data_IF_925674811350
#
_entry.id   IF_925674811350
#
_cell.length_a   1.000
_cell.length_b   1.000
_cell.length_c   1.000
_cell.angle_alpha   90.00
_cell.angle_beta   90.00
_cell.angle_gamma   90.00
#
_symmetry.space_group_name_H-M   'P 1'
#
loop_
_entity.id
_entity.type
_entity.pdbx_description
1 polymer ?
#
# COMPACT_ATOMS: atom_id res chain seq x y z
N UNK A 1 21.95 -33.04 28.99
CA UNK A 1 21.95 -33.41 27.83
C UNK A 1 20.29 -34.24 27.08
N UNK A 2 20.18 -33.73 25.53
CA UNK A 2 19.60 -33.73 24.81
C UNK A 2 19.30 -35.21 24.88
N UNK A 3 18.13 -35.72 25.11
CA UNK A 3 17.81 -37.17 24.95
C UNK A 3 16.79 -36.59 23.39
N UNK A 4 17.36 -37.63 22.12
CA UNK A 4 17.32 -37.69 20.74
C UNK A 4 16.22 -39.11 20.61
N UNK A 5 15.31 -39.24 19.74
CA UNK A 5 14.84 -40.49 18.87
C UNK A 5 15.20 -40.20 17.78
N UNK A 6 15.89 -41.19 17.43
CA UNK A 6 17.00 -41.53 16.27
C UNK A 6 16.23 -42.91 15.30
N UNK A 7 15.96 -42.91 14.17
CA UNK A 7 15.42 -43.91 13.46
C UNK A 7 17.07 -44.25 12.96
N UNK A 8 17.55 -45.83 12.95
CA UNK A 8 18.70 -45.99 12.07
C UNK A 8 18.88 -46.19 10.90
N UNK A 9 19.86 -45.84 9.71
CA UNK A 9 19.89 -45.53 8.60
C UNK A 9 20.71 -47.22 8.12
N UNK A 10 21.26 -47.79 9.02
CA UNK A 10 21.54 -49.11 9.06
C UNK A 10 21.33 -50.39 10.01
N UNK A 11 20.12 -51.07 9.54
CA UNK A 11 19.40 -52.35 10.10
C UNK A 11 18.12 -52.16 10.31
N UNK A 12 17.28 -53.19 10.23
CA UNK A 12 15.78 -53.41 10.51
C UNK A 12 15.42 -52.85 11.50
N UNK A 13 15.39 -51.65 12.13
CA UNK A 13 15.11 -51.20 13.52
C UNK A 13 14.64 -49.67 13.48
N UNK A 14 13.23 -49.61 13.36
CA UNK A 14 12.64 -48.46 13.48
C UNK A 14 11.99 -47.88 15.13
N UNK A 15 11.85 -46.66 14.92
CA UNK A 15 11.01 -46.57 16.35
C UNK A 15 9.76 -47.17 16.57
N UNK A 16 9.71 -48.00 16.87
CA UNK A 16 7.75 -48.55 17.25
C UNK A 16 7.55 -47.74 18.90
N UNK A 17 6.36 -47.03 18.77
CA UNK A 17 5.93 -46.64 19.86
C UNK A 17 4.19 -47.30 20.08
N UNK A 18 4.56 -48.42 20.62
CA UNK A 18 3.02 -48.90 21.46
C UNK A 18 2.29 -48.16 22.25
N UNK A 19 1.00 -47.67 21.22
CA UNK A 19 0.41 -46.73 21.86
C UNK A 19 -0.56 -47.16 23.29
N UNK A 20 -1.10 -46.33 24.09
CA UNK A 20 -2.27 -46.51 24.90
C UNK A 20 -3.66 -46.82 24.22
N UNK A 21 -4.39 -47.60 25.22
CA UNK A 21 -5.98 -47.59 24.19
C UNK A 21 -6.64 -46.12 23.70
N UNK A 22 -5.76 -44.96 23.62
CA UNK A 22 -6.35 -43.91 23.18
C UNK A 22 -5.96 -43.55 21.77
N UNK A 23 -4.58 -44.36 20.94
CA UNK A 23 -4.69 -43.92 19.87
C UNK A 23 -3.87 -42.77 19.83
N UNK A 24 -3.69 -41.99 20.48
CA UNK A 24 -2.71 -40.80 20.36
C UNK A 24 -1.85 -41.00 20.61
N UNK A 25 -0.35 -39.68 19.87
CA UNK A 25 0.98 -39.82 20.32
C UNK A 25 1.31 -38.51 20.68
N UNK A 26 1.70 -38.14 22.23
CA UNK A 26 1.90 -37.28 22.49
C UNK A 26 3.49 -36.61 22.89
N UNK A 27 3.89 -35.92 22.63
CA UNK A 27 5.64 -35.20 22.37
C UNK A 27 5.28 -34.36 23.40
N UNK A 28 6.31 -34.56 24.47
CA UNK A 28 5.77 -33.40 25.62
C UNK A 28 7.40 -33.17 26.44
N UNK A 29 7.19 -31.58 26.59
CA UNK A 29 8.75 -31.05 27.26
C UNK A 29 8.18 -30.59 28.28
N UNK A 30 8.99 -30.82 29.12
CA UNK A 30 8.49 -30.53 30.81
C UNK A 30 7.54 -30.68 31.45
N UNK A 31 6.78 -31.52 31.05
CA UNK A 31 5.29 -32.29 31.38
C UNK A 31 4.09 -31.80 30.60
N UNK A 32 4.47 -30.73 29.92
CA UNK A 32 3.32 -30.36 28.65
C UNK A 32 3.57 -30.86 27.63
N UNK A 33 2.41 -31.25 26.65
CA UNK A 33 2.01 -31.85 25.32
C UNK A 33 2.64 -30.66 24.64
N UNK A 34 3.67 -30.50 23.60
CA UNK A 34 3.64 -29.39 22.81
C UNK A 34 3.62 -30.15 21.19
N UNK A 35 3.35 -31.37 20.97
CA UNK A 35 2.99 -31.94 19.41
C UNK A 35 1.86 -33.41 20.15
N UNK A 36 0.71 -33.02 19.65
CA UNK A 36 -0.28 -34.18 19.76
C UNK A 36 -0.35 -34.42 18.85
N UNK A 37 -0.29 -35.60 18.19
CA UNK A 37 -1.06 -36.45 16.67
C UNK A 37 -2.02 -37.51 17.29
N UNK A 38 -3.44 -37.05 16.70
CA UNK A 38 -4.33 -38.04 16.89
C UNK A 38 -4.80 -38.10 15.68
N UNK A 39 -6.55 -38.69 15.47
CA UNK A 39 -7.45 -38.75 14.00
C UNK A 39 -8.05 -37.97 13.94
N UNK A 40 -7.96 -36.55 14.49
CA UNK A 40 -8.23 -35.40 13.47
C UNK A 40 -6.90 -34.69 13.41
N UNK A 41 -5.82 -34.80 13.21
CA UNK A 41 -4.65 -34.59 12.69
C UNK A 41 -3.38 -34.21 13.70
N UNK A 42 -2.15 -33.22 13.34
CA UNK A 42 -1.61 -32.96 14.35
C UNK A 42 -1.21 -31.27 15.25
N UNK A 43 -1.77 -31.35 16.24
CA UNK A 43 -1.41 -30.01 16.66
C UNK A 43 -0.22 -29.98 17.51
N UNK A 44 0.37 -28.59 16.90
CA UNK A 44 1.27 -28.12 18.07
C UNK A 44 1.03 -26.58 18.90
N UNK A 45 1.63 -27.15 20.00
CA UNK A 45 1.29 -26.06 21.17
C UNK A 45 2.52 -25.08 21.33
N UNK A 46 2.58 -23.53 20.44
CA UNK A 46 3.46 -22.54 20.52
C UNK A 46 3.71 -22.45 18.78
N UNK A 47 4.97 -22.00 18.56
CA UNK A 47 5.84 -22.07 17.45
C UNK A 47 5.85 -23.41 16.50
N UNK A 48 5.67 -23.64 15.69
CA UNK A 48 6.15 -24.40 14.64
C UNK A 48 7.15 -23.20 13.36
N UNK A 49 8.51 -23.81 13.63
CA UNK A 49 9.80 -23.63 12.83
C UNK A 49 10.08 -24.41 11.73
N UNK A 50 9.87 -24.01 10.64
CA UNK A 50 10.11 -24.73 9.57
C UNK A 50 11.52 -23.86 8.42
N UNK A 51 13.05 -24.50 8.22
CA UNK A 51 13.63 -23.83 8.03
C UNK A 51 14.15 -23.62 6.25
N UNK A 52 12.74 -24.60 5.79
CA UNK A 52 12.95 -25.15 4.44
C UNK A 52 11.61 -24.41 4.01
N UNK A 53 11.13 -25.06 2.90
CA UNK A 53 9.90 -24.44 1.88
C UNK A 53 8.93 -25.72 3.05
N UNK A 54 7.99 -24.93 3.62
CA UNK A 54 6.76 -25.65 3.70
C UNK A 54 5.57 -25.50 2.83
N UNK A 55 4.99 -26.49 2.46
CA UNK A 55 4.12 -27.19 1.43
C UNK A 55 2.52 -27.84 1.81
N UNK A 56 1.74 -26.81 1.63
CA UNK A 56 0.43 -27.11 2.26
C UNK A 56 -0.66 -27.54 0.85
N UNK A 57 -0.63 -28.77 0.51
CA UNK A 57 -1.40 -29.38 -0.77
C UNK A 57 -3.08 -28.97 -0.53
N UNK A 58 -3.65 -28.55 1.03
CA UNK A 58 -5.29 -28.32 0.77
C UNK A 58 -5.03 -26.96 1.77
N UNK A 59 -6.15 -26.71 1.95
CA UNK A 59 -6.34 -25.03 2.12
C UNK A 59 -5.98 -24.68 3.61
N UNK A 60 -5.03 -23.91 3.31
CA UNK A 60 -4.40 -22.92 4.38
C UNK A 60 -5.60 -22.39 5.59
N UNK A 61 -5.77 -22.34 6.32
CA UNK A 61 -6.62 -21.27 7.46
C UNK A 61 -5.59 -20.72 8.59
N UNK A 62 -5.35 -19.57 8.44
CA UNK A 62 -4.94 -18.66 9.17
C UNK A 62 -5.69 -17.63 10.21
N UNK A 63 -5.97 -17.52 11.16
CA UNK A 63 -6.99 -17.18 12.15
C UNK A 63 -7.02 -15.26 12.20
N UNK A 64 -5.26 -15.10 11.99
CA UNK A 64 -5.30 -13.57 11.85
C UNK A 64 -4.46 -12.85 10.58
N UNK A 65 -3.50 -12.66 10.64
CA UNK A 65 -2.67 -11.99 9.73
C UNK A 65 -1.29 -12.31 9.20
N UNK A 66 -1.11 -12.66 7.89
CA UNK A 66 0.44 -13.55 7.44
C UNK A 66 1.22 -12.18 7.33
N UNK A 67 2.15 -12.51 8.06
CA UNK A 67 3.45 -11.12 7.51
C UNK A 67 4.06 -11.84 6.03
N UNK A 68 5.05 -11.01 5.32
CA UNK A 68 5.88 -11.07 4.53
C UNK A 68 6.56 -10.49 4.35
N UNK A 69 8.21 -10.97 3.82
CA UNK A 69 9.09 -10.51 3.78
C UNK A 69 9.65 -9.97 5.24
N UNK A 70 9.75 -10.53 6.28
CA UNK A 70 10.20 -10.35 7.63
C UNK A 70 8.66 -9.41 8.06
N UNK A 71 7.51 -9.00 7.91
CA UNK A 71 6.79 -8.45 8.45
C UNK A 71 5.98 -9.05 9.83
N UNK A 72 6.49 -8.44 10.88
CA UNK A 72 5.33 -8.73 11.89
C UNK A 72 3.95 -8.62 11.72
N UNK A 73 3.26 -9.68 11.96
CA UNK A 73 1.79 -10.21 11.61
C UNK A 73 1.27 -9.24 12.40
N UNK A 74 0.13 -8.27 12.02
CA UNK A 74 -0.66 -7.87 12.90
C UNK A 74 -0.99 -8.50 13.79
N UNK A 75 -1.80 -7.77 15.09
CA UNK A 75 -2.41 -8.50 16.51
C UNK A 75 -3.87 -8.19 15.97
N UNK A 76 -4.22 -7.51 15.19
CA UNK A 76 -5.65 -6.72 14.88
C UNK A 76 -6.30 -7.13 13.61
N UNK A 77 -7.61 -8.03 13.22
CA UNK A 77 -8.01 -8.43 12.27
C UNK A 77 -7.20 -9.29 11.65
N UNK A 78 -7.53 -9.37 10.11
CA UNK A 78 -7.18 -10.80 9.34
C UNK A 78 -6.53 -10.02 7.97
N UNK A 79 -5.45 -10.98 7.25
CA UNK A 79 -5.26 -10.11 6.13
C UNK A 79 -3.74 -10.89 5.94
N UNK A 80 -3.05 -9.91 4.96
CA UNK A 80 -1.30 -9.79 4.67
C UNK A 80 -0.58 -8.89 5.40
N UNK A 81 0.35 -8.83 5.95
CA UNK A 81 0.77 -7.76 6.58
C UNK A 81 2.01 -7.86 5.89
N UNK A 82 2.10 -6.86 4.96
CA UNK A 82 3.38 -6.39 4.22
C UNK A 82 4.68 -5.45 4.96
N UNK A 83 6.17 -5.44 4.50
CA UNK A 83 6.71 -4.88 5.29
C UNK A 83 6.74 -3.08 5.22
N UNK A 84 6.99 -2.33 6.18
CA UNK A 84 6.83 -1.03 5.92
C UNK A 84 7.80 -0.53 5.41
N UNK A 85 8.57 -0.78 4.47
CA UNK A 85 9.77 -0.68 3.44
C UNK A 85 9.52 -1.51 2.60
N UNK A 86 9.54 -1.49 1.43
CA UNK A 86 9.07 -2.12 0.40
C UNK A 86 10.16 -3.08 0.00
N UNK A 87 10.16 -4.19 -0.05
CA UNK A 87 10.93 -5.74 -0.42
C UNK A 87 10.87 -5.85 -1.82
N UNK A 88 11.18 -4.97 -2.57
CA UNK A 88 10.91 -5.44 -4.36
C UNK A 88 11.57 -6.73 -4.62
N UNK A 89 10.34 -7.55 -5.64
CA UNK A 89 10.51 -8.56 -6.25
C UNK A 89 10.67 -8.59 -7.67
N UNK A 90 11.25 -8.90 -8.46
CA UNK A 90 11.89 -8.76 -9.43
C UNK A 90 10.81 -10.00 -10.43
N UNK A 91 10.22 -10.88 -9.53
CA UNK A 91 9.25 -11.62 -10.37
C UNK A 91 7.85 -10.73 -10.73
N UNK A 92 7.66 -10.71 -11.67
CA UNK A 92 6.57 -10.30 -12.21
C UNK A 92 5.14 -10.99 -11.79
N UNK A 93 4.85 -11.50 -11.37
CA UNK A 93 3.50 -12.39 -10.70
C UNK A 93 4.23 -12.17 -9.08
N UNK A 94 4.50 -11.50 -8.55
CA UNK A 94 4.60 -11.29 -6.95
C UNK A 94 4.10 -10.06 -6.95
N UNK A 95 3.11 -9.86 -5.95
CA UNK A 95 2.63 -8.80 -5.14
C UNK A 95 3.31 -8.35 -4.06
N UNK A 96 4.14 -7.35 -4.03
CA UNK A 96 5.51 -7.33 -3.03
C UNK A 96 5.13 -5.75 -2.17
N UNK A 97 4.05 -5.26 -2.64
CA UNK A 97 3.94 -3.88 -1.89
C UNK A 97 2.49 -3.71 -1.75
N UNK A 98 1.67 -3.44 -0.57
CA UNK A 98 0.50 -2.76 -0.44
C UNK A 98 0.93 -1.47 1.54
N UNK A 99 -0.03 -0.50 1.01
CA UNK A 99 0.37 0.77 2.35
C UNK A 99 -0.83 1.51 1.66
N UNK A 100 -1.49 1.73 2.56
CA UNK A 100 -2.63 3.04 2.79
C UNK A 100 -2.32 3.99 3.87
N UNK A 101 -2.78 4.98 3.55
CA UNK A 101 -2.90 6.10 4.72
C UNK A 101 -3.22 7.43 3.78
N UNK A 102 -3.25 8.15 4.85
CA UNK A 102 -3.74 9.91 4.48
C UNK A 102 -2.41 10.54 3.91
N UNK A 103 -2.58 12.25 3.42
CA UNK A 103 -2.06 13.24 2.53
C UNK A 103 -2.25 14.21 2.17
N UNK A 104 -1.42 15.04 2.37
CA UNK A 104 -2.07 16.48 2.90
C UNK A 104 -1.74 17.13 1.39
N UNK A 105 -2.70 17.57 0.70
CA UNK A 105 -2.88 18.22 -0.38
C UNK A 105 -3.25 19.46 -0.89
N UNK A 106 -2.35 20.04 -1.47
CA UNK A 106 -2.00 21.14 -1.79
C UNK A 106 -1.78 21.91 -3.31
N UNK A 107 -2.70 23.80 -3.31
CA UNK A 107 -2.36 24.01 -4.54
C UNK A 107 -1.35 24.73 -4.60
N UNK A 108 -0.50 24.76 -5.60
CA UNK A 108 0.78 24.84 -5.92
C UNK A 108 0.79 25.74 -6.79
N UNK A 109 1.80 26.61 -7.15
CA UNK A 109 2.80 27.16 -8.82
C UNK A 109 3.76 26.36 -9.20
N UNK A 110 4.36 25.80 -10.11
CA UNK A 110 5.35 25.54 -10.67
C UNK A 110 6.67 26.19 -10.34
N UNK A 111 6.30 27.36 -10.38
CA UNK A 111 7.52 28.14 -10.51
C UNK A 111 7.67 29.14 -8.71
N UNK A 112 7.10 28.73 -7.42
CA UNK A 112 6.92 28.57 -6.05
C UNK A 112 5.89 29.13 -5.50
N UNK A 113 5.48 29.17 -4.10
CA UNK A 113 4.43 29.65 -3.79
C UNK A 113 4.66 30.33 -2.14
N UNK A 114 4.13 30.95 -1.34
CA UNK A 114 3.95 31.89 -0.30
C UNK A 114 3.00 31.99 0.05
N UNK A 115 2.72 31.95 1.24
CA UNK A 115 1.38 32.48 2.08
C UNK A 115 0.22 31.83 2.02
N UNK A 116 0.07 30.96 1.42
CA UNK A 116 -1.25 30.13 1.39
C UNK A 116 -1.90 29.79 2.61
N UNK A 117 -2.89 30.09 2.76
CA UNK A 117 -3.77 29.32 3.75
C UNK A 117 -4.75 28.01 3.44
N UNK A 118 -5.13 26.97 3.83
CA UNK A 118 -6.42 26.53 3.14
C UNK A 118 -7.49 26.21 4.60
N UNK A 119 -8.49 25.86 3.83
CA UNK A 119 -10.00 25.58 4.98
C UNK A 119 -9.78 24.33 4.91
N UNK A 120 -9.37 23.26 4.21
CA UNK A 120 -9.55 22.35 3.72
C UNK A 120 -8.71 21.44 2.82
N UNK A 121 -7.88 20.48 3.87
CA UNK A 121 -6.91 19.73 3.13
C UNK A 121 -7.12 18.11 3.67
N UNK A 122 -7.73 17.15 2.45
CA UNK A 122 -8.10 16.34 2.77
C UNK A 122 -7.30 15.26 1.69
N UNK A 123 -6.94 13.99 1.71
CA UNK A 123 -6.07 13.00 1.20
C UNK A 123 -6.06 11.90 1.62
N UNK A 124 -6.19 10.90 0.92
CA UNK A 124 -6.36 9.48 1.45
C UNK A 124 -5.41 8.66 0.06
N UNK A 125 -4.90 7.67 0.40
CA UNK A 125 -4.25 7.12 -0.42
C UNK A 125 -4.15 5.76 -0.29
N UNK A 126 -3.94 4.64 -1.29
CA UNK A 126 -3.49 3.20 -1.16
C UNK A 126 -2.82 3.02 -2.62
N UNK A 127 -1.83 2.46 -2.47
CA UNK A 127 -0.94 1.56 -2.92
C UNK A 127 -0.44 0.37 -3.46
N UNK A 128 -0.07 -0.37 -4.42
CA UNK A 128 -1.02 -1.80 -4.80
C UNK A 128 0.23 -2.34 -5.34
N UNK A 129 1.38 -2.46 -5.11
CA UNK A 129 2.55 -2.83 -5.96
C UNK A 129 3.05 -1.26 -6.60
N UNK A 130 3.39 -1.12 -7.70
CA UNK A 130 3.43 -0.40 -7.99
C UNK A 130 3.08 1.26 -8.63
N UNK A 131 1.68 0.85 -8.13
CA UNK A 131 0.72 1.77 -9.17
C UNK A 131 -0.16 2.45 -7.30
N UNK A 132 -0.28 3.30 -7.47
CA UNK A 132 -0.78 4.17 -6.54
C UNK A 132 -2.49 5.06 -7.10
N UNK A 133 -3.07 5.10 -6.17
CA UNK A 133 -4.46 5.57 -5.83
C UNK A 133 -4.88 6.58 -4.70
N UNK A 134 -4.58 7.72 -5.35
CA UNK A 134 -4.73 8.97 -4.39
C UNK A 134 -5.70 10.17 -4.94
N UNK A 135 -7.27 9.96 -3.79
CA UNK A 135 -8.31 11.21 -3.64
C UNK A 135 -7.79 12.27 -2.89
N UNK A 136 -8.37 13.19 -3.11
CA UNK A 136 -7.75 14.49 -2.70
C UNK A 136 -9.40 15.40 -2.47
N UNK A 137 -9.24 16.41 -1.47
CA UNK A 137 -10.18 17.25 -1.25
C UNK A 137 -9.59 18.81 -0.72
N UNK A 138 -9.04 19.79 -1.71
CA UNK A 138 -8.49 20.99 -0.99
C UNK A 138 -8.82 21.65 -1.49
N UNK A 139 -9.43 23.21 -0.47
CA UNK A 139 -9.42 24.39 -0.63
C UNK A 139 -8.91 25.28 0.35
N UNK A 140 -8.64 26.55 -0.67
CA UNK A 140 -7.88 27.76 -0.28
C UNK A 140 -8.91 28.67 0.71
N UNK A 141 -8.06 28.72 1.63
CA UNK A 141 -9.04 30.00 2.21
C UNK A 141 -8.07 31.25 2.00
N UNK A 142 -6.79 31.10 1.35
CA UNK A 142 -6.02 32.36 1.00
C UNK A 142 -5.22 32.09 0.06
N UNK A 143 -5.36 32.50 -1.17
CA UNK A 143 -4.50 32.29 -2.10
C UNK A 143 -2.73 32.15 -1.90
N UNK A 144 -2.27 33.63 -0.93
CA UNK A 144 -1.14 33.65 -1.27
C UNK A 144 -0.31 34.12 -2.21
N UNK A 145 0.99 33.90 -2.82
CA UNK A 145 1.36 33.79 -3.80
C UNK A 145 1.95 32.81 -4.37
N UNK A 146 1.27 32.64 -5.93
CA UNK A 146 1.39 31.35 -6.59
C UNK A 146 1.94 31.50 -7.72
N UNK A 147 3.04 31.38 -8.16
CA UNK A 147 3.92 31.38 -9.80
C UNK A 147 3.90 30.24 -10.56
N UNK A 148 3.84 30.76 -11.93
CA UNK A 148 3.56 30.53 -13.25
C UNK A 148 2.34 29.46 -13.57
N UNK A 149 2.66 27.92 -13.41
CA UNK A 149 1.30 27.24 -13.97
C UNK A 149 0.65 26.34 -12.70
N UNK A 150 -0.50 26.62 -12.48
CA UNK A 150 -1.51 25.91 -11.23
C UNK A 150 -1.34 24.58 -10.97
N UNK A 151 -0.60 23.51 -10.03
CA UNK A 151 -0.84 22.55 -9.64
C UNK A 151 -1.31 21.84 -8.34
N UNK A 152 -1.24 20.51 -8.44
CA UNK A 152 -1.98 20.05 -7.30
C UNK A 152 -0.49 19.70 -6.87
N UNK A 153 -0.13 19.74 -5.60
CA UNK A 153 0.82 19.44 -4.85
C UNK A 153 0.67 18.48 -3.51
N UNK A 154 2.20 17.65 -3.28
CA UNK A 154 2.00 17.15 -1.85
C UNK A 154 1.43 15.45 -2.23
N UNK A 155 1.60 14.95 -3.29
CA UNK A 155 1.34 13.28 -3.75
C UNK A 155 2.08 12.77 -2.89
N UNK A 156 1.49 11.64 -2.08
CA UNK A 156 2.49 10.73 -1.22
C UNK A 156 3.36 10.07 -2.10
N UNK A 157 3.92 9.74 -2.90
CA UNK A 157 4.79 8.69 -3.53
C UNK A 157 5.16 9.56 -5.09
N UNK A 158 6.48 9.42 -5.18
CA UNK A 158 7.16 9.85 -6.48
C UNK A 158 6.59 9.48 -7.52
N UNK A 159 6.26 10.02 -8.79
CA UNK A 159 5.93 9.22 -10.04
C UNK A 159 7.04 9.05 -11.04
N UNK A 160 6.99 7.32 -11.17
CA UNK A 160 7.95 6.81 -12.13
C UNK A 160 8.16 7.97 -13.17
N UNK A 161 9.60 7.88 -13.50
CA UNK A 161 10.39 8.40 -14.00
C UNK A 161 10.02 7.79 -15.94
N UNK A 162 9.19 6.33 -15.87
CA UNK A 162 9.91 5.54 -17.01
C UNK A 162 8.15 5.75 -17.36
N UNK A 163 7.41 6.13 -16.58
CA UNK A 163 5.60 6.14 -16.98
C UNK A 163 5.44 7.63 -17.24
N UNK A 164 5.55 8.25 -18.70
CA UNK A 164 4.91 9.61 -19.03
C UNK A 164 3.72 10.16 -18.81
N UNK A 165 2.58 8.80 -18.45
CA UNK A 165 1.14 9.30 -18.50
C UNK A 165 0.56 9.16 -17.47
N UNK A 166 1.00 9.26 -16.50
CA UNK A 166 -0.15 9.49 -15.11
C UNK A 166 -0.54 10.53 -15.26
N UNK A 167 -2.08 10.64 -14.09
CA UNK A 167 -2.93 12.06 -14.37
C UNK A 167 -3.79 11.58 -13.27
N UNK A 168 -4.59 13.11 -13.31
CA UNK A 168 -4.93 13.26 -12.14
C UNK A 168 -6.44 13.40 -13.03
N UNK A 169 -7.52 12.97 -12.62
CA UNK A 169 -8.61 13.66 -12.95
C UNK A 169 -9.33 14.48 -12.19
N UNK A 170 -9.85 15.62 -12.58
CA UNK A 170 -10.46 16.32 -11.31
C UNK A 170 -11.60 16.62 -11.60
N UNK A 171 -12.72 16.10 -11.00
CA UNK A 171 -14.03 15.68 -10.89
C UNK A 171 -14.84 17.00 -10.23
N UNK A 172 -14.50 17.85 -9.78
CA UNK A 172 -15.49 19.19 -9.07
C UNK A 172 -13.90 19.96 -8.63
N UNK A 173 -14.17 21.68 -9.22
CA UNK A 173 -13.98 23.01 -9.08
C UNK A 173 -14.50 23.79 -8.44
N UNK A 174 -14.59 24.38 -7.70
CA UNK A 174 -15.37 25.78 -7.50
C UNK A 174 -14.81 27.26 -7.31
N UNK A 175 -15.09 28.10 -7.30
CA UNK A 175 -14.58 29.62 -6.56
C UNK A 175 -12.84 30.07 -7.75
N UNK A 176 -12.87 29.50 -8.75
CA UNK A 176 -12.20 30.41 -9.77
C UNK A 176 -12.04 30.98 -10.33
N UNK A 177 -10.95 32.08 -10.60
CA UNK A 177 -11.26 33.38 -10.97
C UNK A 177 -11.46 33.50 -12.36
N UNK A 178 -11.01 32.42 -13.23
CA UNK A 178 -11.69 32.57 -14.28
C UNK A 178 -12.87 31.06 -14.72
N UNK A 179 -13.92 31.29 -15.49
CA UNK A 179 -14.41 30.10 -15.62
C UNK A 179 -13.84 29.09 -16.67
N UNK A 180 -13.46 27.82 -16.15
CA UNK A 180 -13.27 26.84 -17.04
C UNK A 180 -14.34 25.76 -16.98
N UNK A 181 -14.94 24.86 -18.43
CA UNK A 181 -15.25 23.94 -18.92
C UNK A 181 -14.96 22.66 -18.64
N UNK A 182 -13.86 22.14 -18.64
CA UNK A 182 -13.29 21.38 -18.40
C UNK A 182 -11.87 21.63 -18.09
N UNK A 183 -11.00 20.81 -16.35
CA UNK A 183 -10.35 20.57 -15.73
C UNK A 183 -9.53 19.52 -15.79
N UNK A 184 -8.31 19.07 -16.25
CA UNK A 184 -7.57 18.22 -16.08
C UNK A 184 -6.28 18.13 -15.25
N UNK A 185 -5.33 17.66 -14.84
CA UNK A 185 -4.22 17.29 -14.34
C UNK A 185 -2.90 16.16 -15.25
N UNK A 186 -1.86 16.46 -15.33
CA UNK A 186 -0.70 15.62 -15.57
C UNK A 186 0.47 15.90 -14.49
N UNK A 187 1.18 14.25 -14.57
CA UNK A 187 2.26 14.58 -14.20
C UNK A 187 3.56 14.62 -14.75
N UNK A 188 4.55 15.71 -14.34
CA UNK A 188 5.92 16.11 -14.82
C UNK A 188 6.44 14.36 -14.23
N UNK A 189 7.26 13.93 -15.55
CA UNK A 189 7.96 12.39 -14.32
C UNK A 189 9.16 12.81 -13.20
N UNK A 190 8.94 12.10 -12.45
CA UNK A 190 9.91 12.27 -11.17
C UNK A 190 9.44 13.51 -10.23
N UNK A 191 8.20 13.72 -10.15
CA UNK A 191 7.58 14.54 -9.27
C UNK A 191 6.34 14.18 -8.25
N UNK A 192 6.01 14.87 -7.67
CA UNK A 192 4.83 15.02 -6.67
C UNK A 192 4.06 15.77 -6.75
N UNK A 193 3.71 16.23 -8.05
CA UNK A 193 2.89 17.16 -8.21
C UNK A 193 1.94 16.99 -9.69
N UNK A 194 0.71 17.31 -9.59
CA UNK A 194 0.16 16.97 -11.02
C UNK A 194 -0.38 18.34 -11.53
N UNK A 195 0.24 18.88 -12.67
CA UNK A 195 0.08 20.07 -13.18
C UNK A 195 -1.05 20.24 -13.60
N UNK A 196 -2.00 21.13 -13.60
CA UNK A 196 -3.35 21.56 -14.10
C UNK A 196 -3.78 21.99 -15.97
N UNK A 197 -4.54 21.17 -16.39
CA UNK A 197 -4.39 22.00 -17.85
C UNK A 197 -6.13 22.07 -17.87
N UNK A 198 -6.72 22.79 -18.53
CA UNK A 198 -8.04 22.88 -19.18
C UNK A 198 -8.23 23.65 -20.28
N UNK A 199 -9.94 23.83 -20.31
CA UNK A 199 -10.44 24.44 -21.39
C UNK A 199 -11.33 25.64 -21.16
N UNK A 200 -11.32 26.73 -21.41
CA UNK A 200 -12.68 27.77 -21.19
C UNK A 200 -13.55 28.14 -22.02
N UNK A 201 -13.99 27.10 -23.17
CA UNK A 201 -14.73 27.05 -24.35
C UNK A 201 -14.48 25.35 -24.76
N UNK A 202 -15.30 24.99 -25.16
CA UNK A 202 -15.68 23.61 -25.97
C UNK A 202 -14.08 23.48 -27.12
N UNK A 203 -13.30 23.65 -26.47
CA UNK A 203 -12.17 23.88 -27.59
C UNK A 203 -11.08 21.97 -28.02
N UNK A 204 -10.64 22.04 -29.03
CA UNK A 204 -10.00 20.71 -28.95
C UNK A 204 -8.47 20.67 -28.28
N UNK A 205 -7.90 22.06 -27.45
CA UNK A 205 -6.89 22.38 -27.87
C UNK A 205 -6.77 22.37 -25.72
N UNK A 206 -5.78 21.97 -24.81
CA UNK A 206 -5.74 22.62 -23.21
C UNK A 206 -4.50 23.13 -23.31
N UNK A 207 -5.21 24.32 -22.28
CA UNK A 207 -4.39 25.24 -22.09
C UNK A 207 -3.71 25.04 -20.75
N UNK A 208 -2.91 25.50 -20.27
CA UNK A 208 -2.35 25.49 -18.72
C UNK A 208 -2.87 25.91 -17.80
N UNK A 209 -3.53 25.97 -16.56
CA UNK A 209 -4.31 26.81 -15.87
C UNK A 209 -2.97 27.84 -15.23
N UNK A 210 -3.19 29.18 -15.12
CA UNK A 210 -2.28 30.03 -14.96
C UNK A 210 -2.59 30.25 -13.28
N UNK A 211 -1.59 30.95 -12.84
CA UNK A 211 -1.93 31.29 -11.43
C UNK A 211 -2.73 32.74 -10.72
N UNK A 212 -3.35 33.02 -12.22
CA UNK A 212 -4.24 33.95 -12.38
C UNK A 212 -5.38 33.63 -12.48
N UNK A 213 -5.97 31.96 -12.89
CA UNK A 213 -7.00 31.35 -12.36
C UNK A 213 -7.64 31.23 -11.23
N UNK A 214 -6.47 31.09 -9.95
CA UNK A 214 -6.53 30.71 -8.69
C UNK A 214 -7.10 32.22 -7.78
N UNK A 215 -8.41 31.51 -7.33
CA UNK A 215 -8.38 32.72 -6.30
C UNK A 215 -8.58 32.16 -4.80
N UNK A 216 -9.17 33.16 -4.09
CA UNK A 216 -9.22 33.08 -2.53
C UNK A 216 -10.58 31.80 -2.41
N UNK A 217 -10.49 30.97 -1.42
CA UNK A 217 -11.54 29.87 -1.55
C UNK A 217 -11.62 28.53 -2.83
N UNK A 218 -10.69 28.71 -4.10
CA UNK A 218 -10.71 27.94 -4.66
C UNK A 218 -10.35 26.46 -4.44
N UNK A 219 -11.26 25.53 -4.72
CA UNK A 219 -11.23 24.26 -4.72
C UNK A 219 -11.38 23.37 -5.41
N UNK A 220 -10.73 22.05 -5.46
CA UNK A 220 -10.44 21.30 -6.32
C UNK A 220 -10.82 19.96 -5.26
N UNK A 221 -11.68 18.91 -6.49
CA UNK A 221 -11.77 17.66 -5.84
C UNK A 221 -11.51 16.68 -6.81
N UNK A 222 -10.42 15.57 -6.45
CA UNK A 222 -9.78 14.57 -7.52
C UNK A 222 -9.41 13.35 -7.20
N UNK A 223 -8.92 12.37 -8.17
CA UNK A 223 -8.13 11.84 -7.89
C UNK A 223 -7.43 11.14 -8.87
N UNK A 224 -5.68 11.07 -8.61
CA UNK A 224 -5.16 10.58 -9.59
C UNK A 224 -4.65 9.11 -9.49
N UNK A 225 -4.76 8.52 -10.53
CA UNK A 225 -3.50 7.11 -10.72
C UNK A 225 -2.48 7.42 -11.32
N UNK A 226 -1.32 6.39 -10.49
CA UNK A 226 -0.31 6.73 -11.28
C UNK A 226 0.87 5.89 -10.30
N UNK A 227 2.33 5.55 -11.56
CA UNK A 227 3.32 4.28 -11.29
C UNK A 227 4.10 5.42 -10.10
N UNK A 228 4.01 4.70 -9.11
CA UNK A 228 5.58 5.46 -8.23
C UNK A 228 6.78 5.07 -8.82
N UNK A 229 7.62 5.55 -8.16
CA UNK A 229 9.16 5.32 -8.48
C UNK A 229 9.32 4.37 -7.54
#
# INVERSE_FOLDING_TARGET
MASSINASTSGGGGVIVTSDASGDLNIQSGGSTVVAVTSAGVAVTGTLSASGASTFTGVGKFATTIGVGNATPSASGSGITFPATQSASSDANTLDDYEEGTWTPTIIGIGGVSGQAYSSQTGVYRKIGGFVYANFDVTLSAKGTITSIASIGGFPFLVSGQDANAIASIAYWESMATTWVYIAGHFPNSTTSAVLYGATTASATLSSLATADIANNTRFMGMAVYPSA
#
